data_IF_226992146726
#
_entry.id   IF_226992146726
#
_cell.length_a   1.000
_cell.length_b   1.000
_cell.length_c   1.000
_cell.angle_alpha   90.00
_cell.angle_beta   90.00
_cell.angle_gamma   90.00
#
_symmetry.space_group_name_H-M   'P 1'
#
loop_
_entity.id
_entity.type
_entity.pdbx_description
1 polymer ?
#
# COMPACT_ATOMS: atom_id res chain seq x y z
N UNK A 1 23.65 4.24 -13.28
CA UNK A 1 23.38 3.33 -12.53
C UNK A 1 23.06 3.55 -11.03
N UNK A 2 23.12 4.42 -10.51
CA UNK A 2 22.64 5.01 -8.91
C UNK A 2 21.01 5.00 -9.34
N UNK A 3 20.61 6.01 -10.14
CA UNK A 3 19.26 6.32 -10.19
C UNK A 3 18.17 4.96 -10.63
N UNK A 4 18.67 3.85 -10.96
CA UNK A 4 17.86 2.50 -11.44
C UNK A 4 17.90 1.96 -10.19
N UNK A 5 18.91 1.63 -9.53
CA UNK A 5 19.03 1.08 -8.45
C UNK A 5 18.16 1.54 -7.13
N UNK A 6 18.28 2.78 -7.30
CA UNK A 6 17.00 3.59 -6.30
C UNK A 6 15.95 3.73 -6.53
N UNK A 7 15.51 3.83 -7.91
CA UNK A 7 14.23 2.74 -8.21
C UNK A 7 13.97 1.59 -8.05
N UNK A 8 14.20 0.26 -8.27
CA UNK A 8 14.10 -0.87 -7.75
C UNK A 8 13.89 -1.12 -6.25
N UNK A 9 15.06 -0.33 -5.61
CA UNK A 9 14.93 -0.05 -4.22
C UNK A 9 13.67 -0.07 -3.76
N UNK A 10 12.81 1.06 -4.16
CA UNK A 10 11.75 1.76 -3.96
C UNK A 10 10.69 1.05 -4.25
N UNK A 11 10.63 0.39 -5.77
CA UNK A 11 9.60 -0.49 -5.92
C UNK A 11 9.58 -1.60 -4.95
N UNK A 12 10.57 -2.24 -4.88
CA UNK A 12 10.58 -3.19 -3.08
C UNK A 12 10.21 -3.10 -2.62
N UNK A 13 10.48 -1.85 -1.54
CA UNK A 13 9.99 -1.31 -0.49
C UNK A 13 8.44 -1.52 -0.91
N UNK A 14 7.59 -0.57 -1.95
CA UNK A 14 6.45 -0.37 -1.79
C UNK A 14 5.42 -2.05 -2.16
N UNK A 15 6.15 -2.71 -3.12
CA UNK A 15 5.73 -3.93 -3.34
C UNK A 15 5.76 -4.39 -1.98
N UNK A 16 6.43 -4.90 -0.97
CA UNK A 16 6.50 -5.22 0.42
C UNK A 16 5.44 -4.71 0.83
N UNK A 17 5.21 -3.22 1.00
CA UNK A 17 4.57 -2.44 1.67
C UNK A 17 2.64 -3.51 1.16
N UNK A 18 2.69 -3.72 -0.02
CA UNK A 18 0.84 -3.46 -0.67
C UNK A 18 1.24 -5.53 -0.37
N UNK A 19 1.59 -5.92 -0.06
CA UNK A 19 1.95 -7.38 0.50
C UNK A 19 1.04 -7.43 2.25
N UNK A 20 1.18 -6.53 3.06
CA UNK A 20 0.59 -6.19 4.28
C UNK A 20 -0.78 -5.90 4.21
N UNK A 21 -1.26 -5.74 3.30
CA UNK A 21 -3.11 -5.63 2.37
C UNK A 21 -3.67 -6.41 2.77
N UNK A 22 -4.52 -6.95 3.53
CA UNK A 22 -5.43 -7.88 2.58
C UNK A 22 -6.36 -7.79 1.69
N UNK A 23 -6.69 -9.23 1.14
CA UNK A 23 -7.58 -9.06 -0.54
C UNK A 23 -8.71 -7.70 -0.69
N UNK A 24 -9.33 -8.09 0.74
CA UNK A 24 -10.08 -6.73 0.59
C UNK A 24 -9.47 -5.00 0.42
N UNK A 25 -8.86 -4.72 1.30
CA UNK A 25 -8.13 -3.70 1.40
C UNK A 25 -7.12 -3.06 0.09
N UNK A 26 -6.44 -4.09 -0.77
CA UNK A 26 -5.98 -4.20 -1.94
C UNK A 26 -6.94 -3.60 -2.74
N UNK A 27 -8.38 -4.58 -3.35
CA UNK A 27 -9.21 -4.50 -3.82
C UNK A 27 -10.03 -2.50 -3.74
N UNK A 28 -10.16 -2.27 -2.54
CA UNK A 28 -10.56 -0.97 -2.57
C UNK A 28 -9.15 0.11 -2.72
N UNK A 29 -7.82 -0.05 -2.49
CA UNK A 29 -6.73 0.61 -3.41
C UNK A 29 -6.86 0.68 -4.53
N UNK A 30 -6.68 -0.82 -5.24
CA UNK A 30 -6.38 -1.19 -6.82
C UNK A 30 -7.86 0.42 -7.61
N UNK A 31 -9.27 -0.21 -6.93
CA UNK A 31 -10.03 0.22 -7.19
C UNK A 31 -10.58 2.05 -7.14
N UNK A 32 -9.71 2.54 -6.00
CA UNK A 32 -9.91 3.90 -6.10
C UNK A 32 -8.65 4.95 -6.12
N UNK A 33 -7.35 4.25 -6.09
CA UNK A 33 -6.24 4.75 -5.88
C UNK A 33 -5.37 4.27 -7.12
N UNK A 34 -5.32 3.53 -7.82
CA UNK A 34 -4.71 2.72 -8.60
C UNK A 34 -5.03 2.96 -9.93
N UNK A 35 -6.46 3.54 -10.07
CA UNK A 35 -7.15 3.54 -11.56
C UNK A 35 -7.76 5.01 -11.78
N UNK A 36 -7.77 5.06 -13.19
CA UNK A 36 -8.33 6.77 -13.68
C UNK A 36 -9.63 6.86 -13.61
N UNK A 37 -10.42 5.54 -13.55
CA UNK A 37 -12.16 5.72 -13.48
C UNK A 37 -11.99 4.93 -11.83
N UNK A 38 -11.86 6.05 -10.96
CA UNK A 38 -12.15 5.51 -9.31
C UNK A 38 -13.86 4.98 -8.90
N UNK A 39 -13.82 3.80 -8.74
CA UNK A 39 -15.04 3.54 -8.38
C UNK A 39 -15.76 4.04 -6.89
N UNK A 40 -16.90 4.00 -6.57
CA UNK A 40 -17.92 5.12 -5.60
C UNK A 40 -18.04 4.02 -4.92
N UNK A 41 -17.66 4.79 -3.36
CA UNK A 41 -17.98 4.06 -2.41
C UNK A 41 -19.33 2.42 -2.34
N UNK A 42 -20.32 2.90 -3.26
CA UNK A 42 -21.52 2.60 -2.69
C UNK A 42 -21.34 0.72 -3.85
N UNK A 43 -20.85 1.02 -5.02
CA UNK A 43 -20.59 0.13 -6.05
C UNK A 43 -19.42 -1.05 -5.19
N UNK A 44 -18.64 -0.75 -4.62
CA UNK A 44 -17.17 -0.89 -3.55
C UNK A 44 -17.97 -1.79 -2.78
N UNK A 45 -18.97 -0.74 -2.04
CA UNK A 45 -19.62 -1.65 -0.46
C UNK A 45 -20.66 -3.06 -1.08
N UNK A 46 -21.35 -3.38 -2.53
CA UNK A 46 -22.01 -3.96 -3.01
C UNK A 46 -20.95 -5.38 -3.50
N UNK A 47 -20.06 -4.74 -4.27
CA UNK A 47 -19.25 -6.36 -4.66
C UNK A 47 -18.29 -6.77 -3.50
N UNK A 48 -18.03 -5.60 -2.32
CA UNK A 48 -16.99 -6.55 -1.15
C UNK A 48 -18.26 -7.22 -0.18
N UNK A 49 -19.58 -6.81 -0.40
CA UNK A 49 -20.88 -7.15 0.37
C UNK A 49 -20.40 -6.01 1.80
N UNK A 50 -20.25 -5.12 1.93
CA UNK A 50 -19.69 -4.76 3.24
C UNK A 50 -20.62 -3.07 2.60
N UNK A 51 -20.83 -1.94 4.23
CA UNK A 51 -21.08 -0.56 4.37
C UNK A 51 -20.45 0.00 3.36
N UNK A 52 -20.73 0.95 2.47
CA UNK A 52 -20.00 2.43 1.74
C UNK A 52 -18.86 2.98 2.50
N UNK A 53 -19.92 3.03 4.21
CA UNK A 53 -18.85 3.40 5.64
C UNK A 53 -17.62 2.41 5.77
N UNK A 54 -17.85 1.19 5.31
CA UNK A 54 -16.59 0.34 5.77
C UNK A 54 -15.68 0.12 4.73
N UNK A 55 -16.07 0.98 3.68
CA UNK A 55 -15.35 0.83 2.48
C UNK A 55 -14.35 2.29 2.63
N UNK A 56 -15.06 3.62 3.12
CA UNK A 56 -14.12 4.42 3.32
C UNK A 56 -13.40 4.36 4.41
N UNK A 57 -13.49 3.59 5.62
CA UNK A 57 -13.02 3.59 6.49
C UNK A 57 -11.53 2.38 6.23
N UNK A 58 -11.91 1.54 5.29
CA UNK A 58 -10.52 0.56 4.19
C UNK A 58 -9.76 1.71 3.70
N UNK A 59 -10.71 2.33 2.73
CA UNK A 59 -9.41 3.74 2.34
C UNK A 59 -8.96 4.19 2.76
N UNK A 60 -9.09 5.01 4.13
CA UNK A 60 -8.93 6.02 4.80
C UNK A 60 -7.28 5.02 5.57
N UNK A 61 -7.56 3.77 5.67
CA UNK A 61 -6.35 3.08 6.36
C UNK A 61 -5.66 2.25 5.91
N UNK A 62 -6.18 2.18 5.06
CA UNK A 62 -4.65 1.03 4.00
C UNK A 62 -3.92 1.87 3.41
N UNK A 63 -4.03 3.40 3.17
CA UNK A 63 -2.90 4.30 3.20
C UNK A 63 -1.92 4.76 3.66
N UNK A 64 -2.22 4.55 4.89
CA UNK A 64 -1.44 4.59 6.24
C UNK A 64 -0.78 3.30 6.37
N UNK A 65 -1.26 2.14 6.65
CA UNK A 65 -0.52 0.88 6.77
C UNK A 65 0.66 0.92 5.07
N UNK A 66 0.24 1.63 4.70
CA UNK A 66 1.25 1.42 3.37
C UNK A 66 2.30 2.19 3.67
N UNK A 67 2.01 2.84 3.99
CA UNK A 67 3.53 4.23 5.00
C UNK A 67 4.30 3.60 5.68
N UNK A 68 3.22 2.95 6.78
CA UNK A 68 4.33 2.85 7.69
C UNK A 68 4.89 1.54 7.57
N UNK A 69 4.49 0.47 6.46
CA UNK A 69 5.38 -0.52 5.78
C UNK A 69 6.45 -0.13 5.54
N UNK A 70 6.32 0.49 4.62
CA UNK A 70 7.56 1.54 3.40
C UNK A 70 8.50 2.07 4.46
N UNK A 71 7.89 2.49 5.51
CA UNK A 71 9.01 3.34 6.57
C UNK A 71 10.03 2.18 7.47
N UNK A 72 9.22 1.28 7.87
CA UNK A 72 9.67 0.24 8.87
C UNK A 72 10.63 -0.68 7.95
N UNK A 73 10.34 -0.74 6.10
CA UNK A 73 11.34 -1.45 5.13
C UNK A 73 12.51 -0.18 5.03
N UNK A 74 12.85 0.72 4.92
CA UNK A 74 13.66 1.68 4.71
C UNK A 74 14.58 1.64 5.97
N UNK A 75 13.86 1.63 7.00
CA UNK A 75 14.78 1.82 8.32
C UNK A 75 15.62 0.58 9.02
N UNK A 76 14.49 -0.44 8.47
CA UNK A 76 15.21 -1.68 8.65
C UNK A 76 16.35 -1.97 8.14
N UNK A 77 16.40 -1.72 6.81
CA UNK A 77 17.73 -1.70 5.88
C UNK A 77 18.58 -0.86 6.32
N UNK A 78 18.18 0.33 6.95
CA UNK A 78 19.29 1.11 7.46
C UNK A 78 20.06 0.57 9.20
N UNK A 79 19.09 -0.15 9.51
CA UNK A 79 20.00 -1.08 10.68
C UNK A 79 20.76 -1.94 10.34
N UNK A 80 20.25 -2.71 9.30
CA UNK A 80 20.88 -4.10 8.81
C UNK A 80 22.49 -3.08 7.75
N UNK A 81 22.35 -2.11 7.12
CA UNK A 81 23.75 -1.76 6.65
C UNK A 81 24.42 -1.57 7.56
N UNK A 82 24.17 -0.59 8.92
CA UNK A 82 24.97 -0.22 10.07
C UNK A 82 25.40 -1.26 11.09
N UNK A 83 25.29 -2.35 10.79
CA UNK A 83 25.10 -3.85 11.52
C UNK A 83 26.34 -4.33 11.24
N UNK A 84 26.26 -4.26 9.85
CA UNK A 84 27.61 -5.04 8.38
C UNK A 84 29.10 -4.11 8.64
N UNK A 85 28.76 -3.34 9.45
CA UNK A 85 30.19 -2.54 8.80
C UNK A 85 30.78 -2.35 10.48
#
# INVERSE_FOLDING_TARGET
MAEAEERQRVLRALNRALSVLSARERRVIDARLMTEQAQTLDELGGELRISSERVRQIGGRAPQKIKAAVRAEIEGRRRSARSRA
#
